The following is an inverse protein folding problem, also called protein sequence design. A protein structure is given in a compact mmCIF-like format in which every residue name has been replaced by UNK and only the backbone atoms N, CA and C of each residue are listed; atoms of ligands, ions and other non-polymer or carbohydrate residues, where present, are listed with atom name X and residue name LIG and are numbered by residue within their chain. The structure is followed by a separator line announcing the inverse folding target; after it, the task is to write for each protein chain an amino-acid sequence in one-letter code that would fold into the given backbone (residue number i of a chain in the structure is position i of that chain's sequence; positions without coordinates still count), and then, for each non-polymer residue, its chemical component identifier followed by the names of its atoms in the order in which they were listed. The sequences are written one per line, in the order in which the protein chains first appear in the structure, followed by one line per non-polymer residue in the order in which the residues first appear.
data_IF_321508225193
#
_entry.id   IF_321508225193
#
_cell.length_a   1.000
_cell.length_b   1.000
_cell.length_c   1.000
_cell.angle_alpha   90.00
_cell.angle_beta   90.00
_cell.angle_gamma   90.00
#
_symmetry.space_group_name_H-M   'P 1'
#
loop_
_entity.id
_entity.type
_entity.pdbx_description
1 polymer ?
#
# COMPACT_ATOMS: atom_id res chain seq x y z
N UNK A 1 19.02 0.81 -7.83
CA UNK A 1 18.16 0.24 -6.89
C UNK A 1 16.70 0.34 -7.68
N UNK A 2 16.04 -0.61 -8.25
CA UNK A 2 14.72 -0.59 -8.41
C UNK A 2 13.37 0.70 -7.68
N UNK A 3 13.10 1.72 -7.77
CA UNK A 3 12.35 2.18 -6.56
C UNK A 3 10.69 1.56 -6.97
N UNK A 4 10.16 1.48 -6.09
CA UNK A 4 8.74 1.04 -5.28
C UNK A 4 8.25 2.53 -5.33
N UNK A 5 6.84 2.73 -6.25
CA UNK A 5 6.55 4.13 -6.33
C UNK A 5 4.95 3.92 -5.34
N UNK A 6 4.81 4.81 -4.72
CA UNK A 6 3.41 5.19 -3.78
C UNK A 6 2.10 5.80 -4.60
N UNK A 7 1.18 5.32 -3.83
CA UNK A 7 -0.01 5.43 -4.53
C UNK A 7 -0.11 7.29 -5.30
N UNK A 8 0.35 8.32 -4.03
CA UNK A 8 0.26 9.31 -4.52
C UNK A 8 1.22 10.39 -5.18
N UNK A 9 2.24 9.53 -5.86
CA UNK A 9 3.51 9.78 -7.31
C UNK A 9 3.30 9.21 -7.99
N UNK A 10 2.29 9.61 -9.19
CA UNK A 10 2.43 9.25 -10.34
C UNK A 10 3.70 8.78 -10.99
N UNK A 11 3.38 7.21 -11.43
CA UNK A 11 4.05 6.59 -12.57
C UNK A 11 4.59 7.51 -13.45
N UNK A 12 4.44 8.26 -13.62
CA UNK A 12 4.73 9.64 -14.99
C UNK A 12 5.75 10.29 -14.20
N UNK A 13 6.06 10.67 -13.07
CA UNK A 13 6.69 11.62 -12.21
C UNK A 13 8.01 11.23 -11.95
N UNK A 14 8.09 10.45 -11.96
CA UNK A 14 9.51 9.07 -11.51
C UNK A 14 10.19 8.89 -12.84
N UNK A 15 9.52 8.56 -14.19
CA UNK A 15 10.27 8.00 -15.40
C UNK A 15 10.09 6.64 -15.26
N UNK A 16 9.10 5.67 -15.78
CA UNK A 16 8.96 4.55 -15.63
C UNK A 16 10.08 3.40 -15.41
N UNK A 17 11.34 3.86 -16.07
CA UNK A 17 12.39 3.08 -16.41
C UNK A 17 13.38 2.65 -15.37
N UNK A 18 13.11 3.85 -14.08
CA UNK A 18 13.23 3.56 -12.68
C UNK A 18 12.60 2.40 -11.51
N UNK A 19 11.43 2.09 -12.27
CA UNK A 19 10.19 2.08 -10.94
C UNK A 19 10.14 0.13 -11.51
N UNK A 20 9.88 0.07 -10.58
CA UNK A 20 9.84 -1.68 -10.44
C UNK A 20 8.27 -2.15 -9.87
N UNK A 21 7.87 -1.55 -9.67
CA UNK A 21 6.22 -1.74 -9.32
C UNK A 21 5.83 -0.57 -8.70
N UNK A 22 4.18 -0.33 -8.98
CA UNK A 22 3.21 0.89 -8.42
C UNK A 22 2.83 0.23 -7.67
N UNK A 23 2.49 0.27 -6.14
CA UNK A 23 1.80 -0.17 -5.34
C UNK A 23 0.45 0.93 -4.95
N UNK A 24 -0.82 0.52 -5.23
CA UNK A 24 -2.05 1.72 -5.39
C UNK A 24 -3.32 0.57 -4.99
N UNK A 25 -4.23 1.69 -4.29
CA UNK A 25 -5.65 1.10 -3.76
C UNK A 25 -6.78 0.66 -5.57
N UNK A 26 -5.47 0.67 -6.57
CA UNK A 26 -6.58 0.25 -7.86
C UNK A 26 -7.76 1.38 -8.53
N UNK A 27 -7.00 2.96 -8.06
CA UNK A 27 -8.13 4.03 -8.39
C UNK A 27 -7.99 4.13 -10.03
N UNK A 28 -9.14 4.38 -10.81
CA UNK A 28 -9.14 4.49 -11.75
C UNK A 28 -7.71 5.59 -12.63
N UNK A 29 -7.53 6.75 -12.38
CA UNK A 29 -6.71 7.35 -12.63
C UNK A 29 -4.97 7.11 -12.65
N UNK A 30 -5.09 6.49 -11.32
CA UNK A 30 -3.43 5.71 -10.82
C UNK A 30 -3.47 4.62 -11.68
N UNK A 31 -4.13 3.60 -11.85
CA UNK A 31 -4.42 2.86 -13.09
C UNK A 31 -3.42 3.38 -14.13
N UNK A 32 -4.85 3.88 -15.22
CA UNK A 32 -4.25 4.67 -16.41
C UNK A 32 -2.93 5.57 -16.32
N UNK A 33 -2.16 5.35 -15.35
CA UNK A 33 -1.17 6.15 -15.06
C UNK A 33 0.03 5.46 -15.31
N UNK A 34 -0.32 4.42 -14.53
CA UNK A 34 0.82 3.62 -14.22
C UNK A 34 1.01 1.98 -15.73
N UNK A 35 -0.31 2.31 -16.28
CA UNK A 35 -0.27 1.48 -17.80
C UNK A 35 0.74 2.46 -18.74
N UNK A 36 0.40 3.85 -18.39
CA UNK A 36 1.30 4.65 -19.67
C UNK A 36 2.53 4.64 -19.49
N UNK A 37 2.66 4.88 -18.49
CA UNK A 37 4.28 5.08 -17.53
C UNK A 37 4.97 3.21 -18.09
N UNK A 38 4.36 1.96 -18.30
CA UNK A 38 4.79 0.86 -18.41
C UNK A 38 5.61 0.38 -17.26
N UNK A 39 4.25 0.70 -15.85
CA UNK A 39 4.90 0.23 -14.63
C UNK A 39 4.09 -0.85 -14.09
N UNK A 40 4.71 -2.19 -14.10
CA UNK A 40 3.71 -2.90 -13.44
C UNK A 40 2.88 -2.37 -11.83
N UNK A 41 1.77 -3.18 -11.81
CA UNK A 41 0.78 -3.03 -11.12
C UNK A 41 0.88 -3.85 -9.77
N UNK A 42 0.94 -3.63 -8.45
CA UNK A 42 0.74 -3.97 -6.79
C UNK A 42 -0.65 -3.44 -6.34
N UNK A 43 -2.02 -4.03 -6.75
CA UNK A 43 -2.90 -3.77 -6.35
C UNK A 43 -3.66 -4.05 -4.63
N UNK A 44 -3.62 -3.09 -4.27
CA UNK A 44 -4.61 -3.54 -2.66
C UNK A 44 -6.26 -2.81 -2.58
N UNK A 45 -7.34 -3.86 -3.31
CA UNK A 45 -8.45 -2.75 -3.41
C UNK A 45 -8.79 -2.66 -1.99
N UNK A 46 -9.41 -1.54 -1.57
CA UNK A 46 -10.11 -0.99 0.14
C UNK A 46 -11.40 -1.05 -0.15
N UNK A 47 -12.28 -0.92 -1.36
CA UNK A 47 -13.59 -0.99 -1.13
C UNK A 47 -14.07 -0.26 -2.58
N UNK A 48 -15.52 0.00 -2.68
CA UNK A 48 -16.43 0.35 -4.18
C UNK A 48 -15.61 -0.48 -5.34
N UNK A 49 -15.53 0.01 -6.33
CA UNK A 49 -15.03 -0.21 -7.54
C UNK A 49 -13.52 -0.67 -7.46
N UNK A 50 -13.13 -0.50 -6.69
CA UNK A 50 -11.84 -0.82 -6.46
C UNK A 50 -11.03 -2.37 -6.85
N UNK A 51 -11.99 -2.96 -6.39
CA UNK A 51 -11.66 -4.40 -6.35
C UNK A 51 -12.06 -5.07 -8.19
N UNK A 52 -12.88 -4.55 -8.73
CA UNK A 52 -13.32 -4.85 -10.01
C UNK A 52 -12.42 -3.76 -10.85
N UNK A 53 -11.76 -2.90 -10.55
CA UNK A 53 -10.52 -2.22 -11.42
C UNK A 53 -8.89 -3.12 -10.99
N UNK A 54 -8.93 -3.55 -9.87
CA UNK A 54 -8.07 -4.76 -9.56
C UNK A 54 -7.80 -5.82 -10.04
N UNK A 55 -9.32 -6.57 -10.73
CA UNK A 55 -9.65 -7.43 -11.76
C UNK A 55 -9.10 -7.37 -12.58
N UNK A 56 -9.65 -6.44 -13.46
CA UNK A 56 -9.14 -5.66 -14.67
C UNK A 56 -7.51 -5.86 -14.69
N UNK A 57 -6.67 -5.37 -13.99
CA UNK A 57 -5.32 -5.22 -14.32
C UNK A 57 -4.49 -6.93 -13.72
N UNK A 58 -5.63 -7.57 -13.22
CA UNK A 58 -4.54 -8.55 -13.59
C UNK A 58 -5.13 -9.73 -14.41
N UNK A 59 -6.48 -9.61 -15.15
CA UNK A 59 -6.81 -10.02 -16.65
C UNK A 59 -6.06 -9.64 -17.23
N UNK A 60 -5.51 -8.10 -18.05
CA UNK A 60 -5.03 -7.78 -18.74
C UNK A 60 -3.37 -7.66 -18.67
N UNK A 61 -3.23 -8.80 -17.15
CA UNK A 61 -1.29 -9.15 -17.24
C UNK A 61 -0.74 -7.98 -16.65
N UNK A 62 -1.35 -7.18 -16.47
CA UNK A 62 -0.28 -5.77 -15.95
C UNK A 62 0.41 -6.06 -14.43
N UNK A 63 -0.86 -6.27 -14.01
CA UNK A 63 -0.67 -6.68 -12.15
C UNK A 63 -0.83 -7.50 -11.28
N UNK A 64 -0.76 -7.55 -9.98
CA UNK A 64 -1.36 -8.73 -9.25
C UNK A 64 -1.90 -7.45 -7.99
N UNK A 65 -3.25 -8.78 -8.07
CA UNK A 65 -4.11 -8.45 -6.68
C UNK A 65 -3.39 -8.66 -5.45
N UNK A 66 -3.31 -7.98 -4.22
CA UNK A 66 -3.06 -8.61 -3.29
C UNK A 66 -4.36 -8.19 -2.00
N UNK A 67 -4.68 -8.95 -1.44
CA UNK A 67 -5.58 -9.05 -0.11
C UNK A 67 -5.54 -8.24 1.11
N UNK A 68 -5.69 -7.13 0.99
CA UNK A 68 -4.99 -6.69 2.09
C UNK A 68 -6.05 -7.26 3.68
N UNK A 69 -5.78 -8.57 3.99
CA UNK A 69 -6.86 -9.11 4.98
C UNK A 69 -5.34 -9.99 5.19
N UNK A 70 -4.63 -10.03 4.34
CA UNK A 70 -2.97 -10.94 3.88
C UNK A 70 -2.11 -9.67 4.69
N UNK A 71 -2.33 -8.29 4.62
CA UNK A 71 -1.46 -7.87 4.99
C UNK A 71 -1.72 -7.16 6.37
N UNK A 72 -2.57 -7.55 7.35
CA UNK A 72 -2.89 -7.12 8.64
C UNK A 72 -2.02 -7.81 9.56
N UNK A 73 -0.74 -6.31 10.23
CA UNK A 73 0.05 -6.47 10.96
C UNK A 73 -0.83 -6.76 12.34
N UNK A 74 -0.08 -8.24 12.58
CA UNK A 74 -0.57 -8.66 13.80
C UNK A 74 -0.59 -7.18 14.99
N UNK A 75 -1.65 -6.83 15.37
CA UNK A 75 -1.71 -5.70 16.26
C UNK A 75 -1.61 -6.34 17.40
N UNK A 76 -0.46 -7.06 18.21
CA UNK A 76 -0.78 -7.58 19.82
C UNK A 76 -1.58 -6.35 20.72
N UNK A 77 -2.74 -6.53 20.21
CA UNK A 77 -3.91 -6.02 21.19
C UNK A 77 -4.33 -6.87 22.46
N UNK A 78 -3.73 -7.34 23.49
CA UNK A 78 -4.29 -7.94 24.65
C UNK A 78 -5.68 -7.28 25.08
N UNK A 79 -6.57 -8.32 25.04
CA UNK A 79 -7.49 -7.85 25.55
C UNK A 79 -7.70 -8.48 27.20
N UNK A 80 -7.06 -7.02 27.51
CA UNK A 80 -6.97 -6.95 28.98
C UNK A 80 -8.41 -6.23 30.24
N UNK A 81 -9.24 -6.73 30.42
CA UNK A 81 -10.39 -6.03 31.47
C UNK A 81 -10.09 -5.78 32.15
N UNK A 82 -9.44 -4.63 32.65
CA UNK A 82 -9.62 -4.14 34.02
C UNK A 82 -9.00 -2.90 34.09
N UNK A 83 -9.81 -1.89 35.18
CA UNK A 83 -9.63 -0.63 35.24
C UNK A 83 -8.18 -0.46 36.02
N UNK A 84 -7.66 0.64 35.50
CA UNK A 84 -6.61 1.50 36.52
C UNK A 84 -5.92 2.44 35.87
N UNK A 85 -5.59 3.61 36.75
CA UNK A 85 -5.24 5.05 36.25
C UNK A 85 -3.41 5.33 35.94
N UNK A 86 -3.57 6.30 34.98
CA UNK A 86 -2.56 6.95 35.23
C UNK A 86 -0.79 6.32 34.72
N UNK A 87 -0.05 6.93 33.60
CA UNK A 87 0.79 7.17 33.02
C UNK A 87 1.63 5.98 31.47
N UNK A 88 1.45 6.25 30.73
CA UNK A 88 2.19 5.56 29.71
C UNK A 88 2.62 6.54 28.82
N UNK A 89 2.99 7.42 29.22
CA UNK A 89 4.23 8.40 27.81
C UNK A 89 5.34 7.43 27.49
N UNK A 90 5.20 7.02 25.87
CA UNK A 90 6.77 6.46 25.82
C UNK A 90 6.65 4.94 25.29
N UNK A 91 6.20 4.67 23.89
CA UNK A 91 7.30 3.77 23.21
C UNK A 91 7.03 4.16 21.28
N UNK A 92 6.01 4.63 20.99
CA UNK A 92 5.69 5.23 19.47
C UNK A 92 7.17 5.22 18.85
N UNK A 93 8.37 6.06 19.44
CA UNK A 93 9.16 6.06 19.16
C UNK A 93 10.73 5.58 18.89
N UNK A 94 10.22 4.02 18.76
CA UNK A 94 11.60 3.33 18.34
C UNK A 94 11.06 1.85 17.75
N UNK A 95 10.34 2.39 16.74
CA UNK A 95 9.79 1.05 15.22
C UNK A 95 10.77 1.72 14.04
N UNK A 96 11.18 3.24 14.27
CA UNK A 96 11.58 3.88 12.90
C UNK A 96 13.42 2.64 12.50
N UNK A 97 13.16 1.74 12.51
CA UNK A 97 13.92 1.07 11.79
C UNK A 97 13.48 0.97 9.93
N UNK A 98 14.34 1.67 9.28
CA UNK A 98 14.02 2.15 8.45
C UNK A 98 13.07 1.02 7.20
N UNK A 99 11.96 1.88 7.95
CA UNK A 99 10.89 0.59 7.29
C UNK A 99 11.04 0.65 5.22
N UNK A 100 11.30 -0.62 5.28
CA UNK A 100 11.06 -0.96 3.72
C UNK A 100 10.59 -0.18 2.48
N UNK A 101 10.63 0.51 1.55
CA UNK A 101 10.34 1.49 1.00
C UNK A 101 8.71 0.80 0.07
N UNK A 102 8.78 -0.72 0.39
CA UNK A 102 7.87 -1.57 -0.03
C UNK A 102 6.58 -1.62 1.22
N UNK A 103 6.75 -1.78 2.44
CA UNK A 103 5.89 -1.26 3.87
C UNK A 103 5.69 0.24 3.86
N UNK A 104 5.91 0.99 3.25
CA UNK A 104 5.94 2.24 3.75
C UNK A 104 4.55 2.45 2.73
N UNK A 105 4.68 1.92 1.04
CA UNK A 105 4.27 1.90 0.45
C UNK A 105 2.78 1.10 0.53
N UNK A 106 3.00 0.24 1.08
CA UNK A 106 1.94 -0.89 1.45
C UNK A 106 1.28 -0.17 2.67
N UNK A 107 1.41 0.21 3.55
CA UNK A 107 0.92 0.79 5.03
C UNK A 107 0.40 2.69 4.81
N UNK A 108 0.69 3.42 3.32
CA UNK A 108 0.05 4.14 2.33
C UNK A 108 -1.31 3.94 2.04
N UNK A 109 -1.45 2.93 1.16
CA UNK A 109 -2.66 2.29 0.53
C UNK A 109 -3.51 1.73 1.65
N UNK A 110 -2.99 1.33 2.67
CA UNK A 110 -3.63 0.77 3.68
C UNK A 110 -4.14 1.96 4.90
N UNK A 111 -3.95 3.37 4.67
CA UNK A 111 -4.42 4.06 5.41
C UNK A 111 -5.12 5.38 4.74
N UNK A 112 -5.35 5.24 3.15
CA UNK A 112 -5.95 5.94 2.45
C UNK A 112 -7.36 5.31 2.49
N UNK A 113 -8.07 6.75 2.90
CA UNK A 113 -9.54 6.62 2.92
C UNK A 113 -10.21 7.12 1.99
#
# INVERSE_FOLDING_TARGET
SPKVLLSHRSPADVGGAEVAAFVSHCGDTSVYESVEALVPIVGIPLFADQPDMCARIVDAGVGVRVDKHALEIPTTTTKTSSKNSKNVKENEETLAIEMSPLYKAIREVLLDR
#
